data_IF_800781534275
#
_entry.id   IF_800781534275
#
_cell.length_a   1.000
_cell.length_b   1.000
_cell.length_c   1.000
_cell.angle_alpha   90.00
_cell.angle_beta   90.00
_cell.angle_gamma   90.00
#
_symmetry.space_group_name_H-M   'P 1'
#
loop_
_entity.id
_entity.type
_entity.pdbx_description
1 polymer ?
#
# COMPACT_ATOMS: atom_id res chain seq x y z
N UNK A 1 -4.30 -11.66 16.27
CA UNK A 1 -4.44 -12.93 15.26
C UNK A 1 -4.16 -12.07 14.08
N UNK A 2 -3.47 -13.57 13.05
CA UNK A 2 -3.47 -13.09 11.94
C UNK A 2 -4.70 -13.14 10.64
N UNK A 3 -4.74 -12.42 10.03
CA UNK A 3 -5.94 -12.71 9.09
C UNK A 3 -5.62 -13.55 7.48
N UNK A 4 -6.50 -14.17 7.80
CA UNK A 4 -6.55 -14.77 5.69
C UNK A 4 -6.74 -13.47 4.89
N UNK A 5 -6.11 -13.37 4.00
CA UNK A 5 -6.26 -12.73 2.53
C UNK A 5 -7.76 -12.85 2.17
N UNK A 6 -8.41 -14.23 2.17
CA UNK A 6 -9.53 -14.29 1.74
C UNK A 6 -10.85 -13.75 2.48
N UNK A 7 -10.50 -13.15 3.85
CA UNK A 7 -11.03 -12.67 4.76
C UNK A 7 -11.09 -11.70 4.33
N UNK A 8 -10.29 -10.83 4.29
CA UNK A 8 -9.61 -9.17 3.87
C UNK A 8 -10.17 -8.53 2.96
N UNK A 9 -9.97 -9.42 1.54
CA UNK A 9 -10.47 -9.14 0.35
C UNK A 9 -11.96 -8.95 0.39
N UNK A 10 -12.78 -9.80 0.86
CA UNK A 10 -14.59 -9.80 0.56
C UNK A 10 -14.58 -8.93 1.79
N UNK A 11 -13.95 -7.87 2.87
CA UNK A 11 -14.18 -6.82 3.82
C UNK A 11 -15.17 -5.73 3.12
N UNK A 12 -16.19 -5.13 3.39
CA UNK A 12 -16.58 -4.00 2.79
C UNK A 12 -15.86 -2.39 3.25
N UNK A 13 -15.71 -1.50 2.12
CA UNK A 13 -15.20 -0.56 2.28
C UNK A 13 -14.87 -0.11 4.17
N UNK A 14 -16.20 0.14 4.88
CA UNK A 14 -16.65 0.53 5.84
C UNK A 14 -15.43 -0.31 6.82
N UNK A 15 -15.64 -1.74 6.81
CA UNK A 15 -14.64 -2.48 7.39
C UNK A 15 -13.19 -2.54 7.53
N UNK A 16 -12.95 -2.27 6.13
CA UNK A 16 -11.63 -2.10 5.86
C UNK A 16 -10.88 -0.80 6.47
N UNK A 17 -12.03 -0.14 6.22
CA UNK A 17 -11.50 1.82 7.29
C UNK A 17 -11.72 1.54 8.65
N UNK A 18 -12.03 0.42 9.38
CA UNK A 18 -12.43 0.31 10.67
C UNK A 18 -10.78 -0.44 10.90
N UNK A 19 -10.39 -1.32 10.16
CA UNK A 19 -9.32 -2.22 10.42
C UNK A 19 -8.13 -1.64 10.03
N UNK A 20 -8.10 -0.31 9.05
CA UNK A 20 -7.07 0.42 9.25
C UNK A 20 -7.26 1.07 10.11
N UNK A 21 -8.27 2.01 10.82
CA UNK A 21 -7.93 3.10 11.86
C UNK A 21 -7.90 2.29 13.03
N UNK A 22 -7.77 0.58 13.31
CA UNK A 22 -7.77 0.19 14.47
C UNK A 22 -6.37 -0.42 14.11
N UNK A 23 -5.08 -0.50 13.08
CA UNK A 23 -3.65 -0.74 13.13
C UNK A 23 -2.63 0.14 13.54
N UNK A 24 -1.69 -0.67 13.96
CA UNK A 24 -1.10 0.12 14.62
C UNK A 24 -0.14 0.74 14.10
N UNK A 25 0.74 1.47 13.69
CA UNK A 25 1.76 2.42 12.98
C UNK A 25 2.92 1.27 12.69
N UNK A 26 3.59 0.56 14.04
CA UNK A 26 4.35 -0.03 13.67
C UNK A 26 5.93 0.48 13.68
N UNK A 27 6.57 -0.52 13.19
CA UNK A 27 8.04 0.04 12.76
C UNK A 27 8.14 0.04 11.19
N UNK A 28 8.76 0.77 10.93
CA UNK A 28 9.16 0.89 9.26
C UNK A 28 9.71 -1.25 8.92
N UNK A 29 8.15 -2.02 8.00
CA UNK A 29 8.84 -3.44 7.75
C UNK A 29 10.03 -3.37 7.04
N UNK A 30 10.84 -4.84 7.06
CA UNK A 30 11.88 -4.82 6.78
C UNK A 30 11.94 -6.35 5.79
N UNK A 31 11.92 -6.35 4.95
CA UNK A 31 12.06 -7.49 3.89
C UNK A 31 10.83 -7.37 2.96
N UNK A 32 10.94 -8.79 2.38
CA UNK A 32 10.07 -8.83 1.17
C UNK A 32 8.49 -9.15 1.58
N UNK A 33 7.56 -8.53 1.31
CA UNK A 33 6.11 -8.23 1.26
C UNK A 33 5.24 -9.17 0.11
N UNK A 34 5.01 -10.03 0.22
CA UNK A 34 3.39 -10.24 -0.94
C UNK A 34 2.39 -9.23 -0.38
N UNK A 35 2.27 -8.51 -1.76
CA UNK A 35 1.08 -7.44 -1.89
C UNK A 35 -0.29 -7.93 -2.55
N UNK A 36 -1.62 -7.57 -2.01
CA UNK A 36 -2.87 -7.97 -2.53
C UNK A 36 -3.99 -7.16 -2.51
N UNK A 37 -4.25 -6.69 -3.67
CA UNK A 37 -5.31 -5.89 -3.79
C UNK A 37 -6.45 -5.89 -3.96
N UNK A 38 -7.30 -4.90 -3.34
CA UNK A 38 -8.47 -5.29 -2.63
C UNK A 38 -9.20 -3.73 -3.07
N UNK A 39 -9.79 -3.83 -4.65
CA UNK A 39 -10.27 -3.14 -5.59
C UNK A 39 -11.72 -3.77 -4.91
N UNK A 40 -12.89 -2.38 -4.28
CA UNK A 40 -14.05 -2.23 -4.03
C UNK A 40 -14.99 -2.96 -5.24
N UNK A 41 -16.12 -4.51 -4.80
CA UNK A 41 -16.76 -4.70 -6.05
C UNK A 41 -17.70 -3.62 -6.57
N UNK A 42 -17.95 -3.09 -7.59
CA UNK A 42 -18.76 -2.06 -7.80
C UNK A 42 -17.97 -0.76 -8.34
N UNK A 43 -16.41 -0.77 -8.30
CA UNK A 43 -16.31 0.40 -8.66
C UNK A 43 -16.18 0.03 -10.03
N UNK A 44 -16.24 1.06 -11.26
CA UNK A 44 -16.16 1.22 -12.60
C UNK A 44 -14.57 1.07 -12.67
N UNK A 45 -13.82 0.04 -13.19
CA UNK A 45 -12.35 -0.42 -13.57
C UNK A 45 -12.02 1.06 -14.59
N UNK A 46 -11.50 2.13 -14.04
CA UNK A 46 -10.86 3.50 -13.95
C UNK A 46 -9.62 3.58 -14.74
N UNK A 47 -8.98 4.43 -15.72
CA UNK A 47 -7.83 4.77 -16.09
C UNK A 47 -6.82 4.89 -14.63
N UNK A 48 -7.48 5.25 -14.03
CA UNK A 48 -6.03 5.66 -12.55
C UNK A 48 -6.16 4.45 -11.71
N UNK A 49 -7.16 3.74 -11.53
CA UNK A 49 -6.87 2.21 -11.06
C UNK A 49 -5.99 1.00 -11.83
N UNK A 50 -6.32 1.51 -12.90
CA UNK A 50 -5.58 0.84 -14.05
C UNK A 50 -3.79 0.87 -14.18
N UNK A 51 -3.38 2.47 -13.81
CA UNK A 51 -2.52 3.18 -13.91
C UNK A 51 -1.88 2.73 -12.50
N UNK A 52 -2.89 2.83 -11.54
CA UNK A 52 -2.20 2.04 -9.62
C UNK A 52 -1.55 0.88 -10.46
N UNK A 53 -2.46 -0.01 -10.72
CA UNK A 53 -2.26 -1.32 -10.73
C UNK A 53 -0.79 -1.64 -11.52
N UNK A 54 -0.74 -1.08 -12.40
CA UNK A 54 0.34 -1.37 -13.38
C UNK A 54 1.50 -0.49 -13.29
N UNK A 55 1.46 0.66 -12.10
CA UNK A 55 2.42 0.92 -11.75
C UNK A 55 3.24 0.07 -10.54
N UNK A 56 2.07 -0.44 -9.96
CA UNK A 56 2.67 -1.05 -8.21
C UNK A 56 2.75 -2.53 -8.76
N UNK A 57 2.79 -3.36 -9.96
CA UNK A 57 2.51 -4.43 -10.68
C UNK A 57 3.41 -5.11 -9.87
N UNK A 58 2.17 -6.08 -8.85
CA UNK A 58 2.49 -6.36 -7.26
C UNK A 58 3.54 -8.17 -7.41
N UNK A 59 4.46 -8.38 -7.89
CA UNK A 59 4.82 -9.26 -7.81
C UNK A 59 6.11 -9.19 -6.37
N UNK A 60 6.25 -8.48 -6.01
CA UNK A 60 6.88 -8.33 -4.62
C UNK A 60 7.35 -6.62 -4.21
N UNK A 61 7.08 -6.53 -2.55
CA UNK A 61 7.02 -5.38 -2.22
C UNK A 61 8.73 -5.38 -1.41
N UNK A 62 9.58 -5.05 -1.55
CA UNK A 62 10.78 -5.38 -0.82
C UNK A 62 11.32 -4.27 0.15
N UNK A 63 11.16 -4.08 1.41
CA UNK A 63 10.62 -2.78 2.47
C UNK A 63 12.60 -3.14 2.74
N UNK A 64 13.76 -2.28 2.91
CA UNK A 64 14.83 -1.68 3.60
C UNK A 64 14.40 -0.73 4.80
N UNK A 65 14.33 -1.70 5.77
CA UNK A 65 14.13 -0.47 7.14
C UNK A 65 15.26 0.61 7.59
N UNK A 66 16.80 0.11 6.99
CA UNK A 66 18.20 1.14 7.02
C UNK A 66 17.57 1.95 6.20
N UNK A 67 17.26 1.74 4.68
CA UNK A 67 17.72 3.54 4.33
C UNK A 67 16.21 3.68 4.47
N UNK A 68 15.41 3.17 4.61
CA UNK A 68 13.88 3.57 4.85
C UNK A 68 13.32 4.00 3.56
N UNK A 69 13.69 2.73 2.74
CA UNK A 69 12.91 2.71 1.17
C UNK A 69 12.41 1.69 0.73
N UNK A 70 11.44 1.78 0.08
CA UNK A 70 10.58 0.53 -0.57
C UNK A 70 11.05 0.68 -2.11
N UNK A 71 11.50 -1.40 -2.12
CA UNK A 71 11.44 -1.10 -4.06
C UNK A 71 10.32 -1.90 -4.41
N UNK A 72 9.46 -1.28 -5.32
CA UNK A 72 8.57 -2.62 -6.16
C UNK A 72 9.12 -3.08 -7.09
N UNK A 73 9.17 -4.23 -7.20
CA UNK A 73 9.56 -5.06 -8.25
C UNK A 73 8.62 -5.89 -9.55
N UNK A 74 8.85 -4.85 -10.71
CA UNK A 74 8.06 -4.92 -11.29
C UNK A 74 8.22 -6.12 -12.59
N UNK A 75 7.75 -6.67 -12.53
CA UNK A 75 8.22 -8.02 -14.28
C UNK A 75 7.18 -8.34 -14.86
N UNK A 76 7.53 -8.20 -16.29
CA UNK A 76 7.04 -9.60 -17.09
C UNK A 76 8.90 -9.47 -18.06
N UNK A 77 9.45 -8.36 -18.52
CA UNK A 77 10.37 -7.99 -19.43
C UNK A 77 11.64 -7.67 -19.08
N UNK A 78 11.73 -7.09 -17.73
CA UNK A 78 12.66 -6.55 -17.24
C UNK A 78 12.91 -6.18 -15.93
N UNK A 79 13.64 -5.95 -15.25
CA UNK A 79 13.75 -5.76 -13.51
C UNK A 79 14.05 -3.91 -13.65
N UNK A 80 12.34 -3.44 -13.09
CA UNK A 80 12.14 -2.18 -13.33
C UNK A 80 11.96 -1.63 -11.48
N UNK A 81 13.06 -0.95 -10.42
CA UNK A 81 12.55 -1.29 -9.67
C UNK A 81 12.12 0.32 -9.08
N UNK A 82 11.07 0.64 -8.48
CA UNK A 82 10.37 1.75 -8.35
C UNK A 82 11.02 2.08 -6.91
N UNK A 83 11.45 3.09 -6.65
CA UNK A 83 11.61 3.42 -5.39
C UNK A 83 11.40 4.57 -4.56
N UNK A 84 10.40 3.82 -3.28
CA UNK A 84 9.61 4.73 -2.67
C UNK A 84 10.62 5.09 -1.17
N UNK A 85 10.18 6.67 -0.71
CA UNK A 85 10.85 6.86 0.68
C UNK A 85 9.63 6.20 1.18
N UNK A 86 10.13 5.57 2.68
CA UNK A 86 9.28 5.26 4.13
C UNK A 86 9.34 5.90 4.80
N UNK A 87 8.43 6.59 5.12
CA UNK A 87 8.30 7.07 6.64
C UNK A 87 7.31 7.07 7.48
N UNK A 88 7.21 8.03 8.77
CA UNK A 88 5.69 8.37 9.51
C UNK A 88 5.63 9.62 9.25
N UNK A 89 4.07 9.49 8.93
CA UNK A 89 3.32 10.76 9.20
C UNK A 89 1.97 10.90 9.30
N UNK A 90 1.39 11.72 9.41
CA UNK A 90 -0.06 11.28 10.25
C UNK A 90 -0.89 11.07 8.67
N UNK A 91 -2.04 10.10 8.51
CA UNK A 91 -2.87 9.56 7.52
C UNK A 91 -4.12 10.85 6.89
N UNK A 92 -3.82 10.58 5.83
CA UNK A 92 -5.35 11.62 5.64
C UNK A 92 -6.74 10.90 5.32
N UNK A 93 -6.75 9.67 5.95
CA UNK A 93 -7.90 9.14 6.42
C UNK A 93 -8.64 9.35 7.47
N UNK A 94 -7.52 9.28 8.57
CA UNK A 94 -8.22 9.65 10.22
C UNK A 94 -7.10 10.21 10.78
N UNK A 95 -6.20 11.14 10.11
CA UNK A 95 -5.43 11.92 11.10
C UNK A 95 -4.13 11.48 12.21
N UNK A 96 -4.62 9.88 12.04
CA UNK A 96 -3.69 9.48 13.05
C UNK A 96 -2.00 8.83 12.24
N UNK A 97 -1.26 8.54 13.33
CA UNK A 97 0.07 8.22 12.42
C UNK A 97 -0.15 6.90 11.73
N UNK A 98 0.76 6.87 10.57
CA UNK A 98 0.76 5.75 10.13
C UNK A 98 2.16 5.65 9.05
N UNK A 99 2.89 4.37 8.45
CA UNK A 99 3.98 4.81 7.79
C UNK A 99 3.10 5.16 6.05
N UNK A 100 3.59 5.99 5.51
CA UNK A 100 3.95 6.48 4.09
C UNK A 100 4.97 6.29 3.19
N UNK A 101 4.52 5.84 2.03
CA UNK A 101 4.84 5.54 0.79
C UNK A 101 4.70 6.39 -0.03
N UNK A 102 6.71 6.83 -0.52
CA UNK A 102 6.08 8.05 -0.96
C UNK A 102 7.09 7.82 -2.47
N UNK A 103 6.55 7.81 -3.54
CA UNK A 103 6.89 7.97 -4.96
C UNK A 103 7.31 8.60 -5.64
N UNK A 104 6.75 10.18 -4.94
CA UNK A 104 6.75 11.13 -5.60
C UNK A 104 8.26 11.37 -6.53
N UNK A 105 9.41 10.82 -6.06
CA UNK A 105 10.87 10.64 -6.59
C UNK A 105 11.05 10.33 -8.02
N UNK A 106 10.47 8.87 -8.05
CA UNK A 106 10.17 8.37 -9.51
C UNK A 106 9.44 8.68 -10.56
N UNK A 107 8.68 9.03 -10.88
CA UNK A 107 7.91 10.04 -11.88
C UNK A 107 6.68 10.67 -11.81
N UNK A 108 6.73 11.93 -12.49
CA UNK A 108 5.58 12.48 -12.92
C UNK A 108 4.59 12.58 -12.50
N UNK A 109 4.58 11.24 -12.90
CA UNK A 109 2.75 10.22 -12.99
C UNK A 109 2.84 9.87 -11.23
N UNK A 110 4.14 9.29 -10.70
CA UNK A 110 4.15 9.21 -9.52
C UNK A 110 4.28 9.63 -8.19
N UNK A 111 4.86 11.30 -8.09
CA UNK A 111 4.28 12.51 -7.50
C UNK A 111 2.71 12.37 -7.23
N UNK A 112 1.70 11.98 -7.80
CA UNK A 112 0.91 11.85 -7.45
C UNK A 112 0.42 10.79 -6.35
N UNK A 113 0.96 10.01 -6.52
CA UNK A 113 0.59 8.55 -5.82
C UNK A 113 1.25 8.59 -4.12
N UNK A 114 0.33 8.50 -3.19
CA UNK A 114 0.87 8.41 -2.08
C UNK A 114 -0.17 7.14 -1.21
N UNK A 115 0.79 6.20 -0.94
CA UNK A 115 0.27 4.59 0.06
C UNK A 115 0.47 5.32 1.51
N UNK A 116 -0.37 4.77 2.62
CA UNK A 116 -0.76 4.76 3.50
C UNK A 116 -0.67 3.56 4.48
N UNK A 117 0.30 2.71 5.04
CA UNK A 117 0.45 1.38 5.90
C UNK A 117 0.26 1.18 7.18
N UNK A 118 -0.82 0.42 7.61
CA UNK A 118 -0.62 0.38 9.06
C UNK A 118 -0.83 -1.30 9.22
N UNK A 119 0.41 -1.80 10.37
CA UNK A 119 0.34 -2.78 11.25
C UNK A 119 -1.07 -3.45 11.66
N UNK A 120 -1.68 -4.12 11.30
CA UNK A 120 -3.01 -4.92 11.71
C UNK A 120 -3.15 -5.85 12.16
N UNK A 121 -1.94 -7.21 11.97
CA UNK A 121 -1.23 -8.16 12.90
C UNK A 121 0.31 -8.33 12.51
N UNK A 122 0.60 -9.39 13.57
CA UNK A 122 2.31 -9.77 12.82
C UNK A 122 2.37 -9.87 11.93
N UNK A 123 3.52 -9.08 11.12
CA UNK A 123 3.86 -9.26 10.02
C UNK A 123 2.63 -8.87 8.72
N UNK A 124 1.94 -8.05 9.17
CA UNK A 124 0.61 -7.68 7.90
C UNK A 124 0.35 -6.50 8.27
N UNK A 125 0.17 -5.77 6.99
CA UNK A 125 -0.34 -4.51 6.77
C UNK A 125 -1.09 -4.29 5.95
N UNK A 126 -2.30 -3.39 6.26
CA UNK A 126 -3.12 -2.94 5.33
C UNK A 126 -2.29 -1.65 5.09
N UNK A 127 -2.78 -1.29 3.60
CA UNK A 127 -2.55 -0.01 3.02
C UNK A 127 -3.54 0.13 2.23
N UNK A 128 -3.59 1.74 2.16
CA UNK A 128 -4.52 2.39 1.32
C UNK A 128 -3.76 3.68 0.30
N UNK A 129 -4.33 3.33 -0.96
CA UNK A 129 -3.29 3.99 -2.07
C UNK A 129 -4.29 5.22 -2.51
N UNK A 130 -4.05 6.25 -2.64
CA UNK A 130 -4.13 7.83 -2.67
C UNK A 130 -3.63 7.95 -3.94
N UNK A 131 -4.57 9.11 -5.06
CA UNK A 131 -4.36 9.91 -6.23
C UNK A 131 -4.56 11.27 -5.63
N UNK A 132 -3.63 12.15 -5.26
CA UNK A 132 -3.84 13.51 -4.86
C UNK A 132 -4.36 13.09 -3.69
N UNK A 133 -5.87 13.93 -3.39
CA UNK A 133 -6.34 13.62 -1.98
C UNK A 133 -7.62 12.84 -2.42
N UNK A 134 -7.34 11.91 -3.21
CA UNK A 134 -8.66 11.08 -3.17
C UNK A 134 -8.05 9.68 -3.22
N UNK A 135 -9.05 8.96 -2.19
CA UNK A 135 -8.75 7.50 -1.97
C UNK A 135 -9.21 6.38 -3.34
N UNK A 136 -8.19 5.73 -3.64
CA UNK A 136 -8.31 5.23 -4.98
C UNK A 136 -8.81 3.50 -4.40
N UNK A 137 -8.25 3.10 -4.15
CA UNK A 137 -8.65 1.50 -3.91
C UNK A 137 -7.16 1.14 -2.34
N UNK A 138 -7.73 0.23 -1.87
CA UNK A 138 -6.63 -0.57 -0.72
C UNK A 138 -5.92 -1.73 -0.99
N UNK A 139 -5.02 -2.13 0.05
CA UNK A 139 -4.00 -3.09 -0.35
C UNK A 139 -3.90 -3.82 1.18
N UNK A 140 -3.14 -5.33 0.77
CA UNK A 140 -2.88 -5.87 2.13
C UNK A 140 -1.44 -6.70 1.47
N UNK A 141 -0.33 -6.45 2.49
CA UNK A 141 0.98 -6.64 2.81
C UNK A 141 1.24 -7.75 3.69
N UNK A 142 2.00 -8.52 3.35
CA UNK A 142 2.16 -10.44 4.18
C UNK A 142 3.40 -10.27 4.36
N UNK A 143 4.50 -10.57 5.00
CA UNK A 143 5.91 -10.78 4.83
C UNK A 143 6.28 -12.03 5.71
#
# INVERSE_FOLDING_TARGET
MAYDIHQVINMSQEELDQLFSSGEVGEIPDGEARGTAIIAPGTPYNYAIAQVINFFAWQGKIFDAKTSTLKNEISPFGFRAIIAKVYKDDSWFDHKPCIVLDYSETSTVAQRVRDEIRKVADKQYLGKVYWGNKHLIDFFLQF
#
